data_IF_014822507208
#
_entry.id   IF_014822507208
#
_cell.length_a   1.000
_cell.length_b   1.000
_cell.length_c   1.000
_cell.angle_alpha   90.00
_cell.angle_beta   90.00
_cell.angle_gamma   90.00
#
_symmetry.space_group_name_H-M   'P 1'
#
loop_
_entity.id
_entity.type
_entity.pdbx_description
1 polymer ?
#
# COMPACT_ATOMS: atom_id res chain seq x y z
N UNK A 1 2.90 -18.05 -5.28
CA UNK A 1 2.25 -16.77 -5.33
C UNK A 1 1.60 -15.97 -7.02
N UNK A 2 0.54 -15.80 -7.24
CA UNK A 2 0.42 -14.69 -8.23
C UNK A 2 0.90 -13.30 -7.99
N UNK A 3 0.89 -12.97 -9.24
CA UNK A 3 1.07 -11.48 -9.13
C UNK A 3 -0.57 -10.97 -9.13
N UNK A 4 -0.78 -9.85 -8.19
CA UNK A 4 -1.95 -9.14 -7.85
C UNK A 4 -2.12 -8.65 -9.54
N UNK A 5 -3.57 -8.58 -9.97
CA UNK A 5 -3.92 -8.51 -11.39
C UNK A 5 -3.67 -7.17 -11.47
N UNK A 6 -4.21 -6.12 -10.66
CA UNK A 6 -3.71 -4.65 -10.50
C UNK A 6 -2.44 -4.29 -11.61
N UNK A 7 -0.76 -5.25 -11.39
CA UNK A 7 -0.24 -5.19 -11.75
C UNK A 7 -0.12 -5.19 -13.34
N UNK A 8 -0.71 -6.04 -13.54
CA UNK A 8 -0.55 -5.90 -15.30
C UNK A 8 -1.34 -4.52 -16.05
N UNK A 9 -1.60 -3.72 -15.12
CA UNK A 9 -2.74 -2.19 -15.36
C UNK A 9 -1.82 -1.38 -15.88
N UNK A 10 -1.63 -0.83 -17.11
CA UNK A 10 -0.63 0.43 -17.49
C UNK A 10 -1.76 1.84 -16.83
N UNK A 11 -2.34 1.64 -15.82
CA UNK A 11 -2.88 2.70 -14.93
C UNK A 11 -3.17 2.09 -13.20
N UNK A 12 -2.46 1.80 -12.93
CA UNK A 12 -2.67 1.18 -11.54
C UNK A 12 -2.85 1.95 -10.75
N UNK A 13 -3.17 2.47 -9.99
CA UNK A 13 -3.33 3.59 -8.58
C UNK A 13 -2.52 3.14 -7.57
N UNK A 14 -2.56 2.19 -7.79
CA UNK A 14 -1.15 1.48 -6.21
C UNK A 14 0.26 1.62 -6.88
N UNK A 15 0.49 1.38 -7.84
CA UNK A 15 1.62 1.65 -8.39
C UNK A 15 2.12 2.74 -8.79
N UNK A 16 1.08 3.87 -9.03
CA UNK A 16 0.87 5.38 -8.93
C UNK A 16 1.56 5.58 -7.64
N UNK A 17 1.08 5.49 -6.39
CA UNK A 17 1.27 6.06 -5.44
C UNK A 17 2.21 5.40 -4.56
N UNK A 18 2.85 4.46 -5.08
CA UNK A 18 4.30 3.27 -4.52
C UNK A 18 5.60 4.64 -5.19
N UNK A 19 4.84 5.14 -6.51
CA UNK A 19 6.10 5.64 -7.03
C UNK A 19 5.73 7.53 -6.61
N UNK A 20 5.02 7.90 -6.40
CA UNK A 20 4.82 9.04 -5.22
C UNK A 20 5.16 9.12 -3.60
N UNK A 21 5.62 7.76 -3.45
CA UNK A 21 6.03 7.48 -2.09
C UNK A 21 7.53 7.60 -2.27
N UNK A 22 8.04 7.25 -3.38
CA UNK A 22 9.43 7.31 -3.67
C UNK A 22 9.92 8.89 -3.74
N UNK A 23 8.87 9.78 -4.37
CA UNK A 23 9.59 11.06 -4.53
C UNK A 23 9.48 11.46 -3.25
N UNK A 24 8.21 11.55 -3.00
CA UNK A 24 8.14 12.14 -1.66
C UNK A 24 9.08 12.11 -0.38
N UNK A 25 9.21 10.43 -0.25
CA UNK A 25 10.34 10.30 0.79
C UNK A 25 12.35 10.36 0.23
N UNK A 26 12.42 10.74 -1.09
CA UNK A 26 13.63 10.59 -1.29
C UNK A 26 14.10 9.18 -1.41
N UNK A 27 13.45 8.25 -1.85
CA UNK A 27 13.60 6.78 -2.24
C UNK A 27 14.21 6.68 -3.81
N UNK A 28 15.05 6.26 -4.13
CA UNK A 28 15.42 5.60 -5.19
C UNK A 28 14.82 5.34 -5.99
N UNK A 29 14.37 6.07 -7.37
CA UNK A 29 13.05 6.16 -8.27
C UNK A 29 13.39 4.88 -8.35
N UNK A 30 12.01 4.01 -8.94
CA UNK A 30 11.94 2.87 -9.45
C UNK A 30 12.23 3.41 -10.90
N UNK A 31 13.11 2.49 -11.69
CA UNK A 31 13.79 2.80 -13.15
C UNK A 31 12.97 1.55 -13.56
N UNK A 32 12.08 0.53 -13.06
CA UNK A 32 11.15 -0.74 -13.99
C UNK A 32 10.16 -0.83 -13.41
N UNK A 33 8.86 -1.85 -13.88
CA UNK A 33 8.24 -2.08 -13.26
C UNK A 33 8.30 -3.49 -12.13
N UNK A 34 9.58 -3.91 -12.49
CA UNK A 34 9.82 -5.31 -11.57
C UNK A 34 9.58 -4.92 -9.98
N UNK A 35 10.75 -4.17 -9.77
CA UNK A 35 10.70 -3.90 -7.83
C UNK A 35 9.75 -3.54 -7.73
N UNK A 36 8.42 -2.33 -8.45
CA UNK A 36 7.34 -2.40 -7.66
C UNK A 36 5.92 -3.74 -7.65
N UNK A 37 6.69 -4.61 -8.40
CA UNK A 37 5.82 -5.69 -8.68
C UNK A 37 6.43 -6.58 -7.38
N UNK A 38 7.53 -6.98 -7.32
CA UNK A 38 8.05 -7.36 -5.74
C UNK A 38 7.50 -6.51 -4.70
N UNK A 39 7.14 -5.74 -4.61
CA UNK A 39 7.02 -4.80 -3.72
C UNK A 39 5.72 -5.62 -3.03
N UNK A 40 4.45 -4.98 -4.35
CA UNK A 40 3.36 -5.70 -4.23
C UNK A 40 3.24 -7.10 -3.85
N UNK A 41 3.74 -7.81 -4.56
CA UNK A 41 3.63 -9.80 -4.07
C UNK A 41 4.11 -9.97 -2.97
N UNK A 42 5.14 -8.71 -2.21
CA UNK A 42 5.02 -8.98 -0.27
C UNK A 42 4.37 -8.67 -0.18
N UNK A 43 3.00 -7.56 -0.32
CA UNK A 43 2.29 -7.12 0.28
C UNK A 43 1.62 -8.06 0.71
N UNK A 44 1.32 -9.18 -0.72
CA UNK A 44 0.33 -10.26 -0.64
C UNK A 44 -1.06 -9.85 -0.39
N UNK A 45 -1.72 -8.90 -0.91
CA UNK A 45 -2.94 -8.42 -1.09
C UNK A 45 -3.05 -7.92 -2.58
N UNK A 46 -4.07 -8.96 -3.07
CA UNK A 46 -4.91 -8.99 -4.35
C UNK A 46 -5.74 -7.80 -4.79
N UNK A 47 -6.70 -6.59 -3.76
CA UNK A 47 -7.25 -6.04 -3.72
C UNK A 47 -6.74 -4.50 -3.96
N UNK A 48 -6.78 -4.03 -4.74
CA UNK A 48 -6.05 -2.63 -5.54
C UNK A 48 -6.48 -1.58 -4.26
N UNK A 49 -8.11 -1.88 -4.39
CA UNK A 49 -8.24 -0.18 -3.38
C UNK A 49 -8.11 -0.74 -1.94
N UNK A 50 -8.09 -1.38 -1.06
CA UNK A 50 -7.49 -1.72 0.01
C UNK A 50 -5.86 -1.11 -0.25
N UNK A 51 -5.29 -2.08 -1.30
CA UNK A 51 -3.62 -1.54 -0.94
C UNK A 51 -4.08 0.01 -1.11
N UNK A 52 -4.88 0.61 -2.12
CA UNK A 52 -4.16 2.34 -2.09
C UNK A 52 -4.50 3.14 -1.35
N UNK A 53 -5.42 2.46 -0.44
CA UNK A 53 -6.34 3.20 1.14
C UNK A 53 -5.00 2.99 2.36
N UNK A 54 -4.32 2.10 2.29
CA UNK A 54 -3.11 1.67 3.13
C UNK A 54 -1.79 2.43 3.14
N UNK A 55 -1.79 2.82 1.13
CA UNK A 55 -0.78 3.64 1.25
C UNK A 55 -0.88 5.20 1.63
N UNK A 56 -2.42 5.00 0.98
CA UNK A 56 -2.83 6.32 1.69
C UNK A 56 -2.60 7.02 2.95
N UNK A 57 -2.86 6.11 4.04
CA UNK A 57 -3.38 6.06 5.65
C UNK A 57 -1.66 5.71 5.81
N UNK A 58 -0.49 5.44 4.95
CA UNK A 58 1.29 4.95 5.27
C UNK A 58 2.03 6.48 4.96
N UNK A 59 0.77 7.20 3.62
CA UNK A 59 1.31 8.86 2.74
C UNK A 59 1.29 9.89 4.45
N UNK A 60 0.25 9.32 5.51
CA UNK A 60 -0.45 10.63 6.14
C UNK A 60 0.55 10.93 7.45
N UNK A 61 0.97 9.69 7.89
CA UNK A 61 2.41 9.41 8.74
C UNK A 61 3.34 9.94 8.46
N UNK A 62 3.67 10.66 7.60
CA UNK A 62 4.63 11.53 6.81
C UNK A 62 6.65 10.73 7.32
N UNK A 63 6.61 9.78 7.41
CA UNK A 63 7.56 8.72 8.45
C UNK A 63 8.86 8.80 7.00
N UNK A 64 8.54 7.71 6.42
CA UNK A 64 9.37 7.25 5.53
C UNK A 64 9.37 6.83 4.17
N UNK A 65 9.80 6.57 3.45
CA UNK A 65 9.34 4.71 2.20
C UNK A 65 8.59 3.61 2.57
N UNK A 66 7.67 2.92 2.53
CA UNK A 66 6.79 2.52 3.18
C UNK A 66 7.63 0.79 2.74
N UNK A 67 7.76 0.18 3.43
CA UNK A 67 8.62 -1.44 3.24
C UNK A 67 7.10 -1.87 3.22
N UNK A 68 7.18 -3.23 2.70
CA UNK A 68 5.89 -3.83 2.77
C UNK A 68 4.94 -4.42 3.69
N UNK A 69 6.04 -4.74 4.88
CA UNK A 69 5.21 -5.31 5.83
C UNK A 69 4.50 -3.88 6.44
N UNK A 70 4.82 -2.82 6.32
CA UNK A 70 4.10 -0.96 7.26
C UNK A 70 2.61 -1.48 5.80
N UNK A 71 2.61 -1.55 4.88
CA UNK A 71 1.18 -1.94 4.38
C UNK A 71 0.86 -3.33 4.69
N UNK A 72 1.33 -4.25 4.94
CA UNK A 72 0.15 -5.18 5.37
C UNK A 72 -0.09 -4.92 6.56
N UNK A 73 0.26 -4.65 7.70
CA UNK A 73 -0.14 -4.06 8.90
C UNK A 73 -1.32 -3.27 8.55
N UNK A 74 -1.50 -1.79 7.98
CA UNK A 74 -2.00 -1.52 7.62
C UNK A 74 -3.70 -1.46 7.18
N UNK A 75 -3.20 -2.71 6.02
CA UNK A 75 -4.24 -3.52 5.49
C UNK A 75 -5.20 -4.63 6.71
N UNK A 76 -4.55 -4.97 7.45
CA UNK A 76 -4.92 -6.13 8.33
C UNK A 76 -6.16 -4.90 9.57
N UNK A 77 -4.96 -4.27 9.60
CA UNK A 77 -6.29 -2.52 10.66
C UNK A 77 -7.62 -2.53 9.81
N UNK A 78 -7.00 -1.64 8.31
CA UNK A 78 -8.61 -1.40 7.48
C UNK A 78 -9.83 -2.69 7.96
N UNK A 79 -8.94 -4.18 7.87
CA UNK A 79 -10.18 -5.14 7.76
C UNK A 79 -10.75 -5.58 9.23
N UNK A 80 -9.73 -4.81 10.12
CA UNK A 80 -10.53 -5.11 11.46
C UNK A 80 -12.05 -4.39 11.27
N UNK A 81 -13.14 -4.70 12.33
CA UNK A 81 -14.51 -3.93 12.28
C UNK A 81 -14.04 -2.72 13.52
N UNK A 82 -13.63 -1.77 13.16
CA UNK A 82 -14.38 -0.43 14.20
C UNK A 82 -15.44 -0.94 15.55
N UNK A 83 -14.14 -1.19 16.23
CA UNK A 83 -14.77 -1.80 17.71
C UNK A 83 -15.08 -0.08 18.53
N UNK A 84 -15.55 0.37 17.91
CA UNK A 84 -15.76 1.56 18.74
C UNK A 84 -17.61 1.76 18.82
N UNK A 85 -18.09 1.14 20.00
CA UNK A 85 -19.40 1.24 20.26
C UNK A 85 -18.81 1.01 22.27
N UNK A 86 -18.54 2.50 22.76
CA UNK A 86 -18.41 2.92 23.94
C UNK A 86 -20.13 3.56 24.02
N UNK A 87 -21.45 2.93 23.85
CA UNK A 87 -22.65 3.82 24.51
C UNK A 87 -21.68 4.26 25.73
N UNK A 88 -21.79 5.03 26.31
CA UNK A 88 -21.78 5.55 27.87
C UNK A 88 -22.93 6.26 28.29
N UNK A 89 -23.37 5.66 29.05
CA UNK A 89 -25.18 5.63 29.22
C UNK A 89 -25.28 7.14 30.27
#
# INVERSE_FOLDING_TARGET
MNAPEFLNSPRSKAMGLLTSCSEIFGHAAFTSAKPMQLFFMAVGCDDEAVVVQALFEWLKTGRRFPAPADIRELIAELAQPSTSTKEVE
#
